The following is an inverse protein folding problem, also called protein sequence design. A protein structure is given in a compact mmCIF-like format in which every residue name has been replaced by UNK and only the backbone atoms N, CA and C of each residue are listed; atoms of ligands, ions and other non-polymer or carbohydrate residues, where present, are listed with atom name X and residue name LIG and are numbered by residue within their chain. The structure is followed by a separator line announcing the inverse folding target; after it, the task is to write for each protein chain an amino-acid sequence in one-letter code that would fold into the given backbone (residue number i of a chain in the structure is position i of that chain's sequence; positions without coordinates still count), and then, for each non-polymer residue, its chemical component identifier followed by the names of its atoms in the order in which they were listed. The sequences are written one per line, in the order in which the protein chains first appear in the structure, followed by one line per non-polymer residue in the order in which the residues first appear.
data_IF_701357508091
#
_entry.id   IF_701357508091
#
_cell.length_a   1.000
_cell.length_b   1.000
_cell.length_c   1.000
_cell.angle_alpha   90.00
_cell.angle_beta   90.00
_cell.angle_gamma   90.00
#
_symmetry.space_group_name_H-M   'P 1'
#
loop_
_entity.id
_entity.type
_entity.pdbx_description
1 polymer ?
#
# COMPACT_ATOMS: atom_id res chain seq x y z
N UNK A 1 -46.32 62.03 -12.07
CA UNK A 1 -45.47 61.77 -11.18
C UNK A 1 -44.54 60.63 -11.03
N UNK A 2 -43.47 60.19 -11.57
CA UNK A 2 -42.03 60.09 -11.32
C UNK A 2 -41.41 58.45 -10.32
N UNK A 3 -41.52 57.66 -10.90
CA UNK A 3 -40.00 56.66 -10.81
C UNK A 3 -40.60 55.56 -9.66
N UNK A 4 -40.22 54.53 -9.33
CA UNK A 4 -39.23 53.65 -9.40
C UNK A 4 -39.40 52.42 -10.29
N UNK A 5 -38.23 52.16 -10.92
CA UNK A 5 -37.83 51.06 -11.58
C UNK A 5 -36.58 50.57 -11.01
N UNK A 6 -36.86 49.18 -10.15
CA UNK A 6 -35.52 47.87 -9.97
C UNK A 6 -35.40 46.87 -10.55
N UNK A 7 -34.51 46.29 -11.23
CA UNK A 7 -34.76 45.29 -11.99
C UNK A 7 -34.51 43.88 -11.38
N UNK A 8 -35.04 42.92 -12.34
CA UNK A 8 -35.79 41.42 -11.91
C UNK A 8 -34.53 41.03 -12.95
N UNK A 9 -33.09 40.74 -12.39
CA UNK A 9 -32.37 39.62 -13.22
C UNK A 9 -32.21 38.61 -11.76
N UNK A 10 -32.33 37.64 -12.25
CA UNK A 10 -30.63 36.69 -11.05
C UNK A 10 -31.37 35.27 -11.66
N UNK A 11 -30.83 34.27 -12.71
CA UNK A 11 -29.60 33.71 -13.16
C UNK A 11 -30.43 32.97 -12.36
N UNK A 12 -30.36 31.40 -13.31
CA UNK A 12 -30.52 29.77 -13.07
C UNK A 12 -29.58 29.42 -12.67
N UNK A 13 -29.01 28.68 -12.08
CA UNK A 13 -27.93 27.56 -11.48
C UNK A 13 -28.46 26.05 -10.12
N UNK A 14 -28.65 25.00 -11.59
CA UNK A 14 -28.66 24.00 -11.04
C UNK A 14 -27.10 23.39 -10.14
N UNK A 15 -27.70 23.18 -9.01
CA UNK A 15 -26.73 22.32 -8.32
C UNK A 15 -27.17 21.77 -6.71
N UNK A 16 -27.32 20.21 -6.81
CA UNK A 16 -27.59 20.25 -5.43
C UNK A 16 -28.11 18.58 -5.03
N UNK A 17 -27.86 17.37 -5.36
CA UNK A 17 -27.62 16.46 -4.61
C UNK A 17 -26.60 16.00 -3.54
N UNK A 18 -27.67 16.86 -2.20
CA UNK A 18 -26.54 16.68 -1.30
C UNK A 18 -26.98 15.47 -0.89
N UNK A 19 -25.64 14.35 -0.19
CA UNK A 19 -25.62 13.26 0.13
C UNK A 19 -26.12 13.79 1.94
N UNK A 20 -26.81 13.07 2.42
CA UNK A 20 -27.37 13.24 4.00
C UNK A 20 -26.42 12.81 4.55
N UNK A 21 -25.06 13.80 5.12
CA UNK A 21 -24.38 13.43 6.16
C UNK A 21 -24.95 13.36 7.82
N UNK A 22 -25.14 11.75 8.39
CA UNK A 22 -25.96 11.88 9.75
C UNK A 22 -24.82 11.89 10.90
N UNK A 23 -25.10 12.69 11.96
CA UNK A 23 -24.04 13.41 13.17
C UNK A 23 -24.90 12.97 14.46
N UNK A 24 -24.40 11.95 15.17
CA UNK A 24 -24.53 11.41 16.08
C UNK A 24 -25.04 12.83 17.08
N UNK A 25 -26.29 12.96 18.05
CA UNK A 25 -26.89 14.71 18.53
C UNK A 25 -26.19 14.09 19.92
N UNK A 26 -25.62 13.58 20.24
CA UNK A 26 -25.05 13.15 21.85
C UNK A 26 -23.80 13.56 22.30
N UNK A 27 -23.14 12.84 21.45
CA UNK A 27 -21.41 13.13 21.47
C UNK A 27 -20.82 13.92 20.94
N UNK A 28 -21.54 14.68 20.05
CA UNK A 28 -20.45 15.46 18.79
C UNK A 28 -19.36 14.80 18.01
N UNK A 29 -19.16 13.54 18.39
CA UNK A 29 -18.41 12.62 17.50
C UNK A 29 -18.69 13.04 15.98
N UNK A 30 -17.94 12.97 15.40
CA UNK A 30 -18.51 12.80 13.43
C UNK A 30 -18.33 11.26 13.53
N UNK A 31 -19.02 10.14 13.43
CA UNK A 31 -19.47 9.15 13.21
C UNK A 31 -18.42 9.09 11.60
N UNK A 32 -17.43 8.84 11.65
CA UNK A 32 -16.40 8.28 10.49
C UNK A 32 -17.35 6.67 10.18
N UNK A 33 -18.44 6.46 8.76
CA UNK A 33 -19.36 4.93 8.87
C UNK A 33 -17.94 4.60 8.07
N UNK A 34 -17.48 3.53 9.07
CA UNK A 34 -16.72 2.54 8.58
C UNK A 34 -17.13 2.12 7.06
N UNK A 35 -18.50 2.12 6.30
CA UNK A 35 -18.58 2.36 5.25
C UNK A 35 -17.60 2.55 4.58
N UNK A 36 -17.24 3.75 4.57
CA UNK A 36 -16.25 5.11 3.63
C UNK A 36 -15.06 4.19 3.70
N UNK A 37 -14.43 3.55 4.52
CA UNK A 37 -13.70 2.75 4.91
C UNK A 37 -13.37 1.34 3.76
N UNK A 38 -14.58 0.75 3.71
CA UNK A 38 -15.18 -0.25 3.38
C UNK A 38 -15.59 -0.46 1.85
N UNK A 39 -15.86 0.73 1.34
CA UNK A 39 -16.96 1.03 0.12
C UNK A 39 -15.88 1.17 -0.66
N UNK A 40 -14.45 1.60 -0.92
CA UNK A 40 -13.64 1.85 -1.53
C UNK A 40 -12.96 0.12 -2.11
N UNK A 41 -12.86 -0.86 -0.74
CA UNK A 41 -12.46 -2.08 -1.09
C UNK A 41 -13.44 -3.09 -0.98
N UNK A 42 -14.48 -2.86 -0.87
CA UNK A 42 -16.02 -3.87 -1.48
C UNK A 42 -16.17 -4.07 -2.61
N UNK A 43 -16.01 -2.94 -3.33
CA UNK A 43 -15.98 -3.17 -4.63
C UNK A 43 -15.18 -4.30 -5.55
N UNK A 44 -14.17 -4.25 -5.25
CA UNK A 44 -12.82 -5.41 -6.18
C UNK A 44 -12.92 -6.35 -5.29
N UNK A 45 -13.23 -6.91 -3.79
CA UNK A 45 -13.42 -8.45 -3.75
C UNK A 45 -14.70 -8.98 -3.68
N UNK A 46 -15.69 -8.58 -4.12
CA UNK A 46 -17.06 -9.40 -4.58
C UNK A 46 -17.18 -10.33 -5.56
N UNK A 47 -16.26 -10.14 -6.54
CA UNK A 47 -16.21 -10.99 -7.94
C UNK A 47 -14.76 -11.89 -7.89
N UNK A 48 -14.41 -12.33 -7.23
CA UNK A 48 -13.33 -13.23 -6.96
C UNK A 48 -13.19 -14.66 -6.45
N UNK A 49 -14.70 -14.77 -6.84
CA UNK A 49 -15.04 -16.41 -6.90
C UNK A 49 -15.18 -17.00 -8.30
N UNK A 50 -14.62 -17.61 -9.07
CA UNK A 50 -15.00 -17.86 -9.99
C UNK A 50 -14.00 -17.89 -11.20
N UNK A 51 -13.16 -16.73 -11.47
CA UNK A 51 -12.08 -16.16 -12.53
C UNK A 51 -10.76 -17.03 -12.38
N UNK A 52 -9.85 -18.01 -13.20
CA UNK A 52 -8.28 -17.98 -12.80
C UNK A 52 -7.36 -17.51 -12.38
N UNK A 53 -6.60 -18.35 -11.89
CA UNK A 53 -5.47 -16.83 -11.25
C UNK A 53 -5.01 -15.59 -11.77
N UNK A 54 -4.99 -15.90 -12.95
CA UNK A 54 -4.90 -14.51 -13.46
C UNK A 54 -5.74 -13.07 -13.47
N UNK A 55 -7.37 -13.47 -13.49
CA UNK A 55 -8.19 -12.71 -13.32
C UNK A 55 -8.06 -12.60 -11.87
N UNK A 56 -7.79 -13.26 -10.86
CA UNK A 56 -7.41 -12.94 -9.14
C UNK A 56 -6.03 -11.63 -9.20
N UNK A 57 -5.29 -12.04 -9.52
CA UNK A 57 -4.23 -11.00 -9.87
C UNK A 57 -4.37 -9.90 -10.67
N UNK A 58 -5.18 -9.91 -11.67
CA UNK A 58 -5.79 -8.37 -11.78
C UNK A 58 -6.37 -7.47 -10.58
N UNK A 59 -7.07 -8.15 -10.36
CA UNK A 59 -8.01 -7.59 -9.17
C UNK A 59 -7.55 -6.97 -8.30
N UNK A 60 -6.60 -7.65 -7.76
CA UNK A 60 -5.96 -7.46 -6.44
C UNK A 60 -4.83 -6.33 -6.90
N UNK A 61 -3.90 -6.51 -8.24
CA UNK A 61 -3.38 -5.65 -8.71
C UNK A 61 -3.86 -4.26 -8.50
N UNK A 62 -5.11 -4.27 -9.40
CA UNK A 62 -5.92 -3.08 -9.46
C UNK A 62 -6.53 -2.07 -7.74
N UNK A 63 -6.75 -3.14 -7.25
CA UNK A 63 -6.80 -2.06 -5.38
C UNK A 63 -5.54 -2.38 -5.06
N UNK A 64 -4.57 -2.91 -5.01
CA UNK A 64 -3.07 -2.20 -4.52
C UNK A 64 -2.42 -1.11 -5.48
N UNK A 65 -3.32 -0.85 -6.70
CA UNK A 65 -2.98 0.51 -7.60
C UNK A 65 -3.20 1.74 -6.76
N UNK A 66 -4.41 1.48 -6.61
CA UNK A 66 -5.28 2.14 -5.99
C UNK A 66 -5.20 2.70 -4.63
N UNK A 67 -4.85 1.92 -3.55
CA UNK A 67 -4.58 1.98 -2.49
C UNK A 67 -3.20 2.42 -2.04
N UNK A 68 -2.19 2.66 -3.39
CA UNK A 68 -0.97 3.06 -2.94
C UNK A 68 -0.67 4.03 -3.92
N UNK A 69 -1.17 4.10 -4.32
CA UNK A 69 -0.87 5.93 -5.36
C UNK A 69 -0.12 6.50 -4.57
N UNK A 70 -0.43 7.05 -3.61
CA UNK A 70 -0.04 7.74 -2.41
C UNK A 70 1.42 7.67 -1.54
N UNK A 71 1.30 6.64 -1.57
CA UNK A 71 2.47 5.53 -0.41
C UNK A 71 3.85 5.94 -1.26
N UNK A 72 4.71 6.12 -2.49
CA UNK A 72 5.52 5.62 -2.92
C UNK A 72 6.14 4.13 -3.12
N UNK A 73 5.08 3.20 -2.85
CA UNK A 73 5.53 2.05 -3.12
C UNK A 73 5.08 1.55 -4.41
N UNK A 74 5.63 1.20 -5.63
CA UNK A 74 5.62 0.82 -6.59
C UNK A 74 5.26 -0.68 -7.07
N UNK A 75 4.06 -1.14 -7.43
CA UNK A 75 3.20 -2.02 -7.82
C UNK A 75 3.46 -2.63 -9.78
N UNK A 76 3.97 -3.68 -9.47
CA UNK A 76 4.43 -3.99 -10.81
C UNK A 76 3.87 -5.59 -10.91
N UNK A 77 3.73 -5.93 -12.24
CA UNK A 77 3.09 -7.23 -12.79
C UNK A 77 4.19 -8.11 -13.05
N UNK A 78 4.30 -9.08 -12.74
CA UNK A 78 5.78 -9.87 -13.02
C UNK A 78 5.65 -11.18 -14.23
N UNK A 79 4.15 -11.52 -13.50
CA UNK A 79 3.69 -12.56 -14.94
C UNK A 79 2.32 -13.02 -14.41
N UNK A 80 1.77 -13.60 -14.76
CA UNK A 80 -0.18 -13.83 -14.62
C UNK A 80 0.10 -14.27 -13.11
N UNK A 81 1.02 -15.06 -12.70
CA UNK A 81 1.12 -15.50 -11.26
C UNK A 81 1.48 -14.77 -9.69
N UNK A 82 2.02 -13.26 -10.09
CA UNK A 82 3.02 -12.95 -9.50
C UNK A 82 3.10 -11.64 -9.33
N UNK A 83 2.57 -10.56 -8.60
CA UNK A 83 2.81 -9.60 -8.20
C UNK A 83 4.29 -8.90 -7.39
N UNK A 84 4.62 -7.73 -7.57
CA UNK A 84 5.76 -7.26 -6.86
C UNK A 84 5.45 -6.04 -6.38
N UNK A 85 5.79 -5.86 -4.99
CA UNK A 85 5.66 -4.48 -4.54
C UNK A 85 6.49 -4.00 -3.88
N UNK A 86 7.13 -2.97 -4.30
CA UNK A 86 8.66 -2.30 -4.27
C UNK A 86 8.62 -1.09 -3.20
N UNK A 87 9.14 -1.10 -2.45
CA UNK A 87 9.32 -0.18 -1.45
C UNK A 87 10.93 0.60 -1.64
N UNK A 88 11.11 1.40 -2.29
CA UNK A 88 12.51 1.23 -2.76
C UNK A 88 13.18 2.77 -1.98
N UNK A 89 14.39 3.17 -1.61
CA UNK A 89 14.64 4.61 -1.26
C UNK A 89 14.66 4.55 0.42
N UNK A 90 15.13 3.45 1.21
CA UNK A 90 14.83 3.11 2.21
C UNK A 90 13.56 3.27 3.00
N UNK A 91 12.19 3.73 2.46
CA UNK A 91 11.27 3.85 2.59
C UNK A 91 10.31 3.20 3.94
N UNK A 92 10.22 3.41 4.83
CA UNK A 92 9.74 2.89 6.46
C UNK A 92 10.63 2.50 7.02
N UNK A 93 12.40 2.54 6.79
CA UNK A 93 13.58 2.53 7.97
C UNK A 93 14.12 3.51 7.76
N UNK A 94 14.69 4.04 9.10
CA UNK A 94 15.78 5.01 9.21
C UNK A 94 17.15 4.08 8.77
N UNK A 95 17.93 5.25 8.47
CA UNK A 95 19.44 4.98 8.40
C UNK A 95 20.31 3.96 9.14
N UNK A 96 20.46 2.61 8.54
CA UNK A 96 21.16 1.59 9.94
C UNK A 96 20.00 0.97 10.69
N UNK A 97 18.86 1.28 10.80
CA UNK A 97 17.95 0.49 11.01
C UNK A 97 16.83 -0.53 10.59
N UNK A 98 16.60 -1.48 11.18
CA UNK A 98 15.49 -2.07 10.51
C UNK A 98 14.09 -1.73 11.38
N UNK A 99 13.80 -0.89 12.34
CA UNK A 99 12.51 -0.84 13.40
C UNK A 99 11.95 -0.08 11.79
N UNK A 100 10.72 -0.20 11.89
CA UNK A 100 9.52 0.28 11.05
C UNK A 100 9.28 2.06 11.45
N UNK A 101 9.74 2.79 10.59
CA UNK A 101 9.51 3.89 10.98
C UNK A 101 7.54 4.33 10.89
N UNK A 102 7.49 5.20 11.65
CA UNK A 102 5.67 5.42 11.93
C UNK A 102 5.29 5.89 10.78
N UNK A 103 6.14 6.48 9.78
CA UNK A 103 5.53 6.82 8.48
C UNK A 103 5.05 6.24 7.43
N UNK A 104 5.55 4.44 7.36
CA UNK A 104 5.50 3.22 6.67
C UNK A 104 3.85 2.55 7.52
N UNK A 105 4.15 2.81 8.11
CA UNK A 105 2.53 2.06 9.06
C UNK A 105 1.04 2.25 8.38
N UNK A 106 0.78 3.12 7.45
CA UNK A 106 -0.53 3.66 6.74
C UNK A 106 -0.34 2.86 5.57
N UNK A 107 0.76 2.76 4.84
CA UNK A 107 0.98 2.10 3.82
C UNK A 107 0.98 0.56 3.88
N UNK A 108 1.80 0.08 5.04
CA UNK A 108 1.04 -1.43 5.44
C UNK A 108 0.07 -1.52 5.80
N UNK A 109 -1.20 -0.86 6.57
CA UNK A 109 -2.24 -1.04 6.83
C UNK A 109 -3.04 -1.32 5.69
N UNK A 110 -2.74 -0.31 4.21
CA UNK A 110 -3.09 -1.05 3.07
C UNK A 110 -3.28 -1.82 2.46
N UNK A 111 -1.61 -2.37 2.88
CA UNK A 111 -1.25 -3.56 1.68
C UNK A 111 -2.37 -4.76 2.53
N UNK A 112 -2.12 -4.68 3.97
CA UNK A 112 -2.48 -5.54 4.79
C UNK A 112 -4.25 -5.59 4.54
N UNK A 113 -4.98 -4.42 4.78
CA UNK A 113 -6.43 -4.89 4.39
C UNK A 113 -6.74 -5.18 3.24
N UNK A 114 -5.66 -5.16 1.42
CA UNK A 114 -6.00 -6.26 0.44
C UNK A 114 -5.68 -6.99 0.69
N UNK A 115 -4.26 -7.71 1.47
CA UNK A 115 -4.26 -9.38 1.81
C UNK A 115 -4.53 -10.16 2.60
N UNK A 116 -5.91 -9.10 3.13
CA UNK A 116 -7.00 -9.94 4.16
C UNK A 116 -7.64 -10.11 2.69
N UNK A 117 -8.49 -9.62 1.58
CA UNK A 117 -9.36 -9.68 1.30
C UNK A 117 -9.29 -10.85 -0.02
N UNK A 118 -7.55 -10.57 -0.24
CA UNK A 118 -6.85 -11.67 -1.24
C UNK A 118 -5.68 -12.82 -0.80
N UNK A 119 -6.72 -13.91 -0.18
CA UNK A 119 -6.28 -14.85 0.76
C UNK A 119 -5.91 -16.01 -0.12
N UNK A 120 -5.70 -16.36 -0.91
CA UNK A 120 -5.57 -17.43 -2.41
C UNK A 120 -3.70 -17.00 -2.36
N UNK A 121 -2.88 -16.31 -2.02
CA UNK A 121 -1.91 -16.03 -2.10
C UNK A 121 -0.86 -16.26 -0.99
N UNK A 122 0.55 -16.48 -1.74
CA UNK A 122 1.66 -16.30 -0.22
C UNK A 122 2.50 -15.08 -0.33
N UNK A 123 3.13 -14.73 0.05
CA UNK A 123 4.20 -13.39 0.26
C UNK A 123 5.59 -14.18 0.66
N UNK A 124 5.96 -13.63 -0.40
CA UNK A 124 7.98 -13.50 -0.10
C UNK A 124 8.15 -12.15 -0.08
N UNK A 125 8.64 -11.72 1.11
CA UNK A 125 9.27 -10.51 1.61
C UNK A 125 10.91 -10.42 1.14
N UNK A 126 11.25 -9.87 0.31
CA UNK A 126 12.90 -9.56 0.06
C UNK A 126 13.59 -8.84 0.62
N UNK A 127 14.28 -8.71 1.42
CA UNK A 127 15.17 -6.88 2.09
C UNK A 127 16.20 -6.74 1.15
N UNK A 128 16.96 -6.09 1.34
CA UNK A 128 17.59 -5.81 0.05
C UNK A 128 18.80 -4.18 0.57
N UNK A 129 20.27 -4.33 0.63
CA UNK A 129 20.62 -2.90 0.69
C UNK A 129 21.51 -2.50 -0.33
N UNK A 130 22.24 -0.92 -0.06
CA UNK A 130 23.28 -1.02 -0.97
C UNK A 130 24.77 -1.92 -0.59
N UNK A 131 26.10 -1.58 -1.43
CA UNK A 131 26.87 -2.27 -0.96
C UNK A 131 28.06 -1.55 -0.04
N UNK A 132 27.19 -0.59 1.06
CA UNK A 132 28.31 0.52 1.85
C UNK A 132 28.25 -0.40 3.19
N UNK A 133 29.68 -0.68 3.70
CA UNK A 133 29.66 -1.42 4.92
C UNK A 133 29.89 -3.18 4.98
N UNK A 134 29.91 -3.64 5.87
CA UNK A 134 30.39 -4.88 5.87
C UNK A 134 29.38 -5.96 5.58
N UNK A 135 29.54 -6.98 4.32
CA UNK A 135 28.47 -7.43 3.89
C UNK A 135 27.89 -8.53 4.81
N UNK A 136 28.61 -8.62 5.92
CA UNK A 136 28.08 -9.66 7.04
C UNK A 136 26.69 -8.66 8.09
N UNK A 137 27.07 -7.19 7.67
CA UNK A 137 26.16 -6.30 8.62
C UNK A 137 25.19 -5.83 7.53
N UNK A 138 25.36 -5.92 6.20
CA UNK A 138 24.61 -5.41 4.75
C UNK A 138 23.10 -7.15 5.47
N UNK A 139 23.89 -7.93 5.18
CA UNK A 139 23.06 -9.43 5.07
C UNK A 139 21.90 -9.69 6.12
N UNK A 140 22.68 -9.27 7.35
CA UNK A 140 21.53 -9.25 8.93
C UNK A 140 20.62 -8.09 8.78
N UNK A 141 20.95 -7.21 8.34
CA UNK A 141 20.37 -5.77 8.09
C UNK A 141 19.34 -6.00 6.97
N UNK A 142 19.40 -6.45 6.25
CA UNK A 142 18.40 -6.92 5.03
C UNK A 142 17.54 -7.84 5.26
N UNK A 143 17.64 -8.58 6.19
CA UNK A 143 17.22 -10.10 6.67
C UNK A 143 16.21 -9.51 7.98
N UNK A 144 16.42 -8.74 8.95
CA UNK A 144 15.70 -7.91 9.95
C UNK A 144 14.92 -7.46 9.28
N UNK A 145 15.35 -6.06 8.05
CA UNK A 145 13.96 -5.44 7.50
C UNK A 145 12.85 -6.00 7.28
N UNK A 146 13.45 -7.28 6.66
CA UNK A 146 12.08 -8.48 5.89
C UNK A 146 11.19 -8.60 6.78
N UNK A 147 12.31 -9.29 7.81
CA UNK A 147 11.32 -9.94 8.94
C UNK A 147 10.50 -8.90 9.43
N UNK A 148 11.04 -7.51 10.04
CA UNK A 148 10.19 -6.64 10.12
C UNK A 148 8.90 -6.14 9.71
N UNK A 149 8.44 -6.22 8.16
CA UNK A 149 7.88 -6.08 7.16
C UNK A 149 6.82 -7.45 7.44
N UNK A 150 7.11 -8.37 7.68
CA UNK A 150 6.68 -9.97 7.80
C UNK A 150 6.13 -10.04 9.33
N UNK A 151 6.47 -9.74 10.57
CA UNK A 151 6.13 -9.56 12.00
C UNK A 151 4.74 -8.59 11.43
N UNK A 152 4.92 -8.00 11.03
CA UNK A 152 4.38 -6.39 10.97
C UNK A 152 2.90 -6.73 10.11
N UNK A 153 2.91 -7.20 8.90
CA UNK A 153 1.88 -7.89 8.31
C UNK A 153 1.02 -8.88 9.03
N UNK A 154 1.71 -10.26 9.75
CA UNK A 154 1.59 -11.35 10.32
C UNK A 154 0.25 -10.19 11.77
N UNK A 155 0.76 -9.38 12.02
CA UNK A 155 0.38 -8.58 13.16
C UNK A 155 -1.19 -7.68 12.79
N UNK A 156 -0.97 -7.59 11.59
CA UNK A 156 -2.35 -7.33 10.88
C UNK A 156 -2.96 -8.35 10.21
N UNK A 157 -3.35 -9.51 10.60
CA UNK A 157 -3.92 -10.72 10.91
C UNK A 157 -3.96 -11.04 9.91
N UNK A 158 -2.78 -11.27 8.77
CA UNK A 158 -2.07 -11.97 7.66
C UNK A 158 -1.58 -13.28 8.54
N UNK A 159 -2.61 -14.34 7.57
CA UNK A 159 -1.99 -15.71 7.98
C UNK A 159 -0.71 -15.95 8.18
N UNK A 160 0.38 -16.43 8.95
CA UNK A 160 1.96 -16.26 9.08
C UNK A 160 2.29 -17.57 8.08
N UNK A 161 1.83 -18.59 7.67
CA UNK A 161 1.68 -19.44 6.64
C UNK A 161 1.89 -19.10 4.98
N UNK A 162 1.33 -17.71 5.44
CA UNK A 162 1.59 -17.17 3.75
C UNK A 162 2.70 -16.07 3.54
N UNK A 163 3.04 -15.97 5.13
CA UNK A 163 4.40 -15.03 5.15
C UNK A 163 5.62 -15.81 4.87
N UNK A 164 6.77 -15.37 3.79
CA UNK A 164 7.81 -16.00 3.92
C UNK A 164 9.24 -14.91 3.99
N UNK A 165 9.62 -14.35 4.55
CA UNK A 165 10.56 -13.61 4.76
C UNK A 165 12.57 -13.75 4.48
N UNK A 166 13.31 -12.91 3.82
CA UNK A 166 14.45 -13.37 3.07
C UNK A 166 15.09 -12.35 3.30
N UNK A 167 16.49 -12.02 3.45
CA UNK A 167 17.67 -10.90 3.58
C UNK A 167 18.13 -11.71 2.25
N UNK A 168 18.92 -10.46 1.14
CA UNK A 168 19.73 -10.78 0.30
C UNK A 168 20.59 -9.67 0.31
N UNK A 169 21.29 -8.89 1.35
CA UNK A 169 22.05 -8.00 1.76
C UNK A 169 22.25 -7.34 0.54
N UNK A 170 23.58 -6.91 -0.08
CA UNK A 170 23.70 -5.83 -0.89
C UNK A 170 23.87 -6.76 -2.51
N UNK A 171 23.14 -8.28 -2.44
CA UNK A 171 23.50 -8.82 -3.46
C UNK A 171 22.15 -9.00 -4.34
N UNK A 172 22.56 -9.09 -5.88
CA UNK A 172 20.73 -8.75 -6.43
C UNK A 172 20.82 -7.12 -6.40
N UNK A 173 21.59 -5.87 -6.91
CA UNK A 173 21.68 -4.47 -7.23
C UNK A 173 20.96 -4.29 -8.51
N UNK A 174 19.50 -3.44 -8.30
CA UNK A 174 19.08 -3.18 -9.58
C UNK A 174 19.40 -1.51 -10.19
N UNK A 175 20.25 -0.96 -8.92
CA UNK A 175 20.69 -0.34 -9.53
C UNK A 175 22.36 -0.12 -9.39
N UNK A 176 22.72 1.35 -9.79
CA UNK A 176 24.08 1.32 -9.57
C UNK A 176 24.94 1.89 -8.56
N UNK A 177 25.45 0.88 -7.77
CA UNK A 177 25.82 1.27 -6.47
C UNK A 177 27.24 2.43 -6.33
N UNK A 178 27.77 2.87 -7.47
CA UNK A 178 28.47 3.73 -7.76
C UNK A 178 28.34 5.13 -7.23
N UNK A 179 26.76 5.55 -7.45
CA UNK A 179 25.84 6.68 -7.43
C UNK A 179 25.21 6.72 -5.86
N UNK A 180 25.34 8.05 -5.28
CA UNK A 180 24.47 7.71 -4.41
C UNK A 180 22.63 7.42 -4.58
N UNK A 181 22.11 7.85 -5.62
CA UNK A 181 20.66 7.64 -6.33
C UNK A 181 20.43 6.53 -6.43
N UNK A 182 21.81 5.40 -6.73
CA UNK A 182 21.47 4.17 -7.12
C UNK A 182 21.84 2.92 -5.85
N UNK A 183 22.47 3.79 -5.47
CA UNK A 183 22.32 2.87 -3.40
C UNK A 183 21.62 3.22 -2.59
N UNK A 184 20.40 4.43 -3.24
CA UNK A 184 19.18 4.70 -2.07
C UNK A 184 18.49 3.89 -2.82
N UNK A 185 17.99 3.67 -4.12
CA UNK A 185 17.46 2.45 -5.17
C UNK A 185 17.64 1.20 -4.19
N UNK A 186 18.81 0.80 -4.18
CA UNK A 186 19.28 -0.64 -3.78
C UNK A 186 18.74 -0.70 -2.06
N UNK A 187 18.82 -0.05 -1.31
CA UNK A 187 17.91 0.40 -0.56
C UNK A 187 16.84 0.07 -0.25
N UNK A 188 15.84 -1.41 -0.63
CA UNK A 188 14.47 -1.35 -0.71
C UNK A 188 14.46 -2.54 -0.11
N UNK A 189 12.71 -3.13 0.34
CA UNK A 189 12.55 -3.92 0.72
C UNK A 189 11.05 -4.56 -0.34
N UNK A 190 11.44 -5.89 -0.91
CA UNK A 190 10.36 -5.88 -2.03
C UNK A 190 9.21 -6.81 -1.30
N UNK A 191 7.40 -7.19 -1.89
CA UNK A 191 7.05 -8.12 -1.46
C UNK A 191 6.21 -8.64 -2.68
N UNK A 192 6.86 -9.69 -2.78
CA UNK A 192 6.18 -10.77 -3.76
C UNK A 192 5.16 -11.99 -3.80
N UNK A 193 4.01 -11.49 -4.33
CA UNK A 193 2.61 -12.06 -3.81
C UNK A 193 1.85 -12.63 -5.18
N UNK A 194 2.13 -14.30 -4.72
CA UNK A 194 2.35 -14.98 -5.55
C UNK A 194 1.06 -15.80 -5.45
N UNK A 195 0.25 -16.31 -6.77
CA UNK A 195 -0.90 -16.92 -6.21
C UNK A 195 -0.53 -18.71 -6.00
N UNK A 196 -1.96 -18.55 -5.12
CA UNK A 196 -1.28 -20.66 -4.48
C UNK A 196 -2.33 -21.50 -5.79
#
# INVERSE_FOLDING_TARGET
MKRCIIALSLISLLSGCQATQRQNATTGEFETNSATKGALVGMLAGAAIGGGAGYYMDKQEQALRQQLVSSGVQVKRINENELQLIMENGIGFDSGSYYLSSNIYPTLNSVALILGEYPETRLEIKGHTDSTGPSSNNQTLSEQRAKSVGDYLIGQKIASGRVATQGFGEHYPVCDNTTAEGRACNRRVEINILAL
#
